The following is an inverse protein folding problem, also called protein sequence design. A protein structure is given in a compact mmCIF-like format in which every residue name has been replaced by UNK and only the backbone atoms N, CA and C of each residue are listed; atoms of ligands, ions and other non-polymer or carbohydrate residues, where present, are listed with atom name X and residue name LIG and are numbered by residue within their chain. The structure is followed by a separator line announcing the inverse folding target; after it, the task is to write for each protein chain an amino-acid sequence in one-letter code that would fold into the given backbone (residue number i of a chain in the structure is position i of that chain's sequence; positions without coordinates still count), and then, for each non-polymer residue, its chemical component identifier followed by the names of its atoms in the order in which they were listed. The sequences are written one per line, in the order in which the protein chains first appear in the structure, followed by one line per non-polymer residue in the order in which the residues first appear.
data_IF_663368494992
#
_entry.id   IF_663368494992
#
_cell.length_a   1.000
_cell.length_b   1.000
_cell.length_c   1.000
_cell.angle_alpha   90.00
_cell.angle_beta   90.00
_cell.angle_gamma   90.00
#
_symmetry.space_group_name_H-M   'P 1'
#
loop_
_entity.id
_entity.type
_entity.pdbx_description
1 polymer ?
#
# COMPACT_ATOMS: atom_id res chain seq x y z
N UNK A 1 -9.40 32.51 5.10
CA UNK A 1 -9.71 31.27 4.60
C UNK A 1 -8.72 30.54 4.89
N UNK A 2 -8.84 28.96 5.98
CA UNK A 2 -7.74 28.54 6.26
C UNK A 2 -7.23 27.14 4.67
N UNK A 3 -6.44 27.58 4.76
CA UNK A 3 -6.14 26.79 3.53
C UNK A 3 -5.25 25.81 4.11
N UNK A 4 -5.82 24.55 3.51
CA UNK A 4 -5.26 23.24 4.15
C UNK A 4 -3.40 22.84 3.92
N UNK A 5 -2.64 22.57 5.28
CA UNK A 5 -1.27 22.43 5.19
C UNK A 5 -1.14 21.47 3.64
N UNK A 6 0.09 21.40 3.96
CA UNK A 6 0.47 20.34 2.70
C UNK A 6 0.77 19.31 3.40
N UNK A 7 1.27 19.30 4.89
CA UNK A 7 1.36 17.92 5.50
C UNK A 7 0.28 17.72 6.14
N UNK A 8 -1.11 18.24 6.06
CA UNK A 8 -2.40 17.74 6.50
C UNK A 8 -2.88 15.97 6.69
N UNK A 9 -3.33 15.60 8.55
CA UNK A 9 -3.34 14.43 8.84
C UNK A 9 -4.63 13.78 8.00
N UNK A 10 -5.23 13.21 8.11
CA UNK A 10 -6.10 12.15 7.48
C UNK A 10 -7.39 12.66 8.11
N UNK A 11 -7.42 12.57 9.42
CA UNK A 11 -8.46 13.63 10.44
C UNK A 11 -8.65 15.14 10.11
N UNK A 12 -7.53 15.98 9.66
CA UNK A 12 -7.60 17.49 9.11
C UNK A 12 -7.98 17.46 7.75
N UNK A 13 -7.97 16.86 6.85
CA UNK A 13 -8.24 16.70 5.57
C UNK A 13 -10.08 16.11 5.47
N UNK A 14 -10.52 15.33 6.13
CA UNK A 14 -11.79 15.21 6.37
C UNK A 14 -12.26 16.19 7.01
N UNK A 15 -12.44 16.93 7.99
CA UNK A 15 -12.60 17.88 8.82
C UNK A 15 -12.59 19.35 7.83
N UNK A 16 -11.87 19.30 6.78
CA UNK A 16 -11.45 20.37 5.59
C UNK A 16 -12.73 19.92 4.99
N UNK A 17 -13.17 18.99 4.38
CA UNK A 17 -13.89 18.65 3.25
C UNK A 17 -15.34 18.90 4.09
N UNK A 18 -15.57 18.52 5.17
CA UNK A 18 -17.16 18.92 5.96
C UNK A 18 -17.25 20.59 5.94
N UNK A 19 -15.97 21.05 6.25
CA UNK A 19 -15.85 22.60 6.97
C UNK A 19 -16.63 23.56 5.12
N UNK A 20 -15.75 22.62 4.22
CA UNK A 20 -16.22 23.66 2.84
C UNK A 20 -17.21 22.82 2.04
N UNK A 21 -18.21 22.30 2.71
CA UNK A 21 -19.19 21.51 2.36
C UNK A 21 -20.10 21.38 3.28
N UNK A 22 -20.18 22.52 3.87
CA UNK A 22 -21.17 22.74 4.94
C UNK A 22 -21.87 21.64 5.98
N UNK A 23 -20.92 20.52 6.01
CA UNK A 23 -20.95 19.38 6.81
C UNK A 23 -21.41 17.90 5.59
N UNK A 24 -21.97 17.99 4.35
CA UNK A 24 -22.32 17.16 3.75
C UNK A 24 -21.37 16.71 2.98
N UNK A 25 -21.03 15.64 2.59
CA UNK A 25 -19.62 14.46 1.65
C UNK A 25 -20.14 13.48 0.80
N UNK A 26 -19.91 13.57 -0.01
CA UNK A 26 -20.68 12.57 -0.98
C UNK A 26 -19.86 10.87 -0.59
N UNK A 27 -20.30 10.21 -1.42
CA UNK A 27 -20.59 8.55 -0.55
C UNK A 27 -19.34 8.04 -1.33
N UNK A 28 -18.79 8.89 -2.68
CA UNK A 28 -17.69 8.33 -3.16
C UNK A 28 -16.45 8.84 -2.63
N UNK A 29 -16.15 10.06 -1.32
CA UNK A 29 -15.59 10.42 -0.83
C UNK A 29 -15.29 9.73 0.28
N UNK A 30 -16.47 9.12 1.20
CA UNK A 30 -16.72 8.22 2.07
C UNK A 30 -16.36 7.29 1.70
N UNK A 31 -16.55 6.74 1.19
CA UNK A 31 -15.85 5.18 0.52
C UNK A 31 -14.18 5.15 0.95
N UNK A 32 -13.53 5.95 -0.03
CA UNK A 32 -12.59 6.41 -0.40
C UNK A 32 -11.27 6.59 1.18
N UNK A 33 -12.06 7.48 1.37
CA UNK A 33 -11.45 8.39 3.08
C UNK A 33 -11.53 6.99 4.30
N UNK A 34 -12.74 6.24 4.41
CA UNK A 34 -12.67 5.26 5.22
C UNK A 34 -11.17 4.11 4.42
N UNK A 35 -11.18 3.55 3.50
CA UNK A 35 -10.25 2.92 2.99
C UNK A 35 -9.15 3.40 3.31
N UNK A 36 -8.64 4.45 3.23
CA UNK A 36 -7.54 5.34 3.62
C UNK A 36 -7.23 5.32 4.53
N UNK A 37 -8.23 5.46 5.49
CA UNK A 37 -8.03 5.03 7.00
C UNK A 37 -7.60 3.73 7.60
N UNK A 38 -8.30 2.87 6.69
CA UNK A 38 -7.95 1.53 7.29
C UNK A 38 -6.35 0.91 6.42
N UNK A 39 -5.71 1.70 5.51
CA UNK A 39 -4.47 1.57 5.44
C UNK A 39 -2.94 2.57 6.44
N UNK A 40 -4.05 3.46 6.62
CA UNK A 40 -2.83 4.61 7.11
C UNK A 40 -2.84 4.19 8.84
N UNK A 41 -3.72 3.47 9.27
CA UNK A 41 -3.83 2.72 10.53
C UNK A 41 -3.64 0.86 10.50
N UNK A 42 -2.87 0.93 9.33
CA UNK A 42 -2.71 -0.81 8.81
C UNK A 42 -1.61 -1.54 10.04
N UNK A 43 -0.08 -0.72 10.02
CA UNK A 43 0.26 -0.92 11.89
C UNK A 43 -0.05 -0.56 13.19
N UNK A 44 -0.61 0.26 13.34
CA UNK A 44 -1.28 0.48 14.55
C UNK A 44 -2.84 0.01 14.81
N UNK A 45 -3.37 -0.06 14.25
CA UNK A 45 -4.92 -0.98 14.87
C UNK A 45 -4.88 -2.25 14.90
N UNK A 46 -5.33 -2.95 15.95
CA UNK A 46 -5.18 -4.49 16.14
C UNK A 46 -5.37 -5.61 15.64
N UNK A 47 -5.50 -5.12 14.15
CA UNK A 47 -6.19 -6.50 13.09
C UNK A 47 -4.89 -6.93 12.56
N UNK A 48 -5.09 -8.13 12.31
CA UNK A 48 -3.84 -9.26 11.64
C UNK A 48 -3.81 -8.79 10.37
N UNK A 49 -2.72 -8.81 9.20
CA UNK A 49 -2.93 -8.51 7.76
C UNK A 49 -1.64 -8.94 7.04
N UNK A 50 -2.17 -9.24 5.58
CA UNK A 50 -1.09 -9.68 5.04
C UNK A 50 0.32 -8.68 4.91
N UNK A 51 0.02 -7.72 5.40
CA UNK A 51 0.94 -6.81 5.11
C UNK A 51 2.23 -6.70 6.85
N UNK A 52 1.51 -6.62 7.72
CA UNK A 52 1.61 -7.19 9.00
C UNK A 52 2.57 -8.51 9.25
N UNK A 53 2.09 -9.80 8.54
CA UNK A 53 2.54 -10.51 8.46
C UNK A 53 3.52 -11.33 7.75
N UNK A 54 4.13 -10.63 6.24
CA UNK A 54 5.19 -10.80 5.91
C UNK A 54 6.35 -9.83 6.49
N UNK A 55 6.00 -8.86 7.32
CA UNK A 55 6.54 -8.42 8.61
C UNK A 55 7.23 -8.82 9.65
N UNK A 56 6.46 -10.17 9.90
CA UNK A 56 6.59 -10.70 10.89
C UNK A 56 8.32 -11.88 10.48
N UNK A 57 9.03 -11.62 11.75
CA UNK A 57 10.15 -12.32 11.21
C UNK A 57 10.20 -13.74 11.41
N UNK A 58 8.97 -14.08 12.67
CA UNK A 58 8.64 -15.44 12.87
C UNK A 58 8.20 -16.15 11.87
N UNK A 59 7.26 -15.60 10.41
CA UNK A 59 6.77 -16.30 9.32
C UNK A 59 8.04 -15.99 8.42
N UNK A 60 9.48 -16.02 8.59
CA UNK A 60 10.35 -15.98 7.70
C UNK A 60 11.80 -17.21 7.91
N UNK A 61 12.17 -17.74 6.75
CA UNK A 61 12.31 -19.21 6.57
C UNK A 61 14.29 -18.29 6.84
N UNK A 62 14.37 -18.45 9.00
CA UNK A 62 15.71 -18.12 9.31
C UNK A 62 16.93 -18.67 9.01
N UNK A 63 16.99 -20.01 8.78
CA UNK A 63 17.89 -20.98 8.49
C UNK A 63 18.52 -20.25 6.78
N UNK A 64 17.56 -20.06 6.00
CA UNK A 64 18.32 -19.89 4.29
C UNK A 64 18.32 -18.41 4.82
N UNK A 65 18.10 -17.60 5.58
CA UNK A 65 18.56 -16.07 5.66
C UNK A 65 19.72 -15.53 6.51
N UNK A 66 20.36 -17.12 7.36
CA UNK A 66 21.22 -16.68 8.32
C UNK A 66 21.42 -15.71 9.08
N UNK A 67 20.49 -16.56 10.60
CA UNK A 67 20.22 -15.30 11.35
C UNK A 67 20.93 -15.38 12.37
N UNK A 68 21.23 -14.03 13.15
CA UNK A 68 22.14 -13.78 14.07
C UNK A 68 20.79 -13.16 15.50
N UNK A 69 20.88 -13.80 16.55
CA UNK A 69 20.33 -13.33 17.33
C UNK A 69 20.98 -12.23 18.36
N UNK A 70 20.69 -10.90 18.33
CA UNK A 70 21.42 -9.92 19.15
C UNK A 70 21.36 -10.06 20.62
N UNK A 71 22.13 -8.89 21.22
CA UNK A 71 21.91 -9.39 23.00
C UNK A 71 20.58 -8.55 23.42
N UNK A 72 19.95 -8.02 22.91
CA UNK A 72 18.80 -6.84 23.27
C UNK A 72 17.38 -8.09 22.86
N UNK A 73 18.01 -9.36 21.88
CA UNK A 73 16.75 -10.35 21.44
C UNK A 73 16.20 -10.05 19.82
N UNK A 74 16.63 -8.99 19.30
CA UNK A 74 16.16 -8.23 17.97
C UNK A 74 16.99 -9.72 17.38
N UNK A 75 16.20 -10.20 16.11
CA UNK A 75 16.71 -11.51 14.97
C UNK A 75 17.31 -10.02 14.08
N UNK A 76 18.63 -10.40 13.35
CA UNK A 76 18.77 -9.58 12.48
C UNK A 76 19.44 -11.24 11.69
N UNK A 77 19.21 -10.86 9.82
CA UNK A 77 19.23 -11.58 8.83
C UNK A 77 20.51 -11.06 8.18
N UNK A 78 21.65 -12.09 7.99
CA UNK A 78 22.55 -11.37 7.01
C UNK A 78 22.37 -11.21 5.87
N UNK A 79 20.95 -12.20 5.45
CA UNK A 79 20.78 -11.76 3.90
C UNK A 79 19.11 -11.18 3.91
N UNK A 80 18.57 -10.37 3.42
CA UNK A 80 17.46 -10.08 3.22
C UNK A 80 16.50 -10.62 2.39
N UNK A 81 15.41 -11.10 2.66
CA UNK A 81 14.45 -11.77 2.00
C UNK A 81 14.20 -10.81 0.68
N UNK A 82 14.48 -11.40 -0.65
CA UNK A 82 13.96 -10.81 -1.89
C UNK A 82 12.76 -10.69 -1.96
N UNK A 83 11.89 -9.28 -2.43
CA UNK A 83 10.36 -9.45 -2.94
C UNK A 83 10.32 -8.55 -4.18
N UNK A 84 9.50 -8.79 -4.80
CA UNK A 84 8.94 -8.24 -6.05
C UNK A 84 7.62 -7.35 -5.20
N UNK A 85 7.22 -6.03 -5.43
CA UNK A 85 6.31 -5.36 -5.32
C UNK A 85 5.58 -4.60 -6.65
N UNK A 86 4.19 -5.28 -6.52
CA UNK A 86 3.14 -4.27 -8.05
C UNK A 86 2.24 -3.70 -7.45
N UNK A 87 2.48 -2.58 -8.53
CA UNK A 87 0.76 -1.19 -7.96
C UNK A 87 0.19 -2.31 -9.08
N UNK A 88 -1.06 -3.00 -8.42
CA UNK A 88 -2.09 -3.13 -9.85
C UNK A 88 -3.72 -1.99 -9.25
N UNK A 89 -4.10 -1.88 -10.44
CA UNK A 89 -5.35 -0.89 -10.25
C UNK A 89 -6.36 -2.15 -11.43
N UNK A 90 -7.77 -2.19 -10.63
CA UNK A 90 -9.01 -2.78 -11.13
C UNK A 90 -10.15 -1.84 -10.66
N UNK A 91 -11.01 -2.61 -10.96
CA UNK A 91 -12.33 -2.32 -11.06
C UNK A 91 -12.57 -1.97 -9.45
N UNK A 92 -12.12 -2.68 -8.47
CA UNK A 92 -12.32 -2.10 -7.35
C UNK A 92 -11.56 -1.39 -6.71
N UNK A 93 -10.66 -0.55 -7.47
CA UNK A 93 -9.44 0.25 -6.59
C UNK A 93 -7.95 -0.20 -7.12
N UNK A 94 -7.74 0.55 -5.90
CA UNK A 94 -6.30 0.16 -6.15
C UNK A 94 -5.38 -0.74 -5.13
N UNK A 95 -4.38 -1.78 -5.39
CA UNK A 95 -4.10 -2.85 -4.25
C UNK A 95 -2.41 -2.73 -4.67
N UNK A 96 -1.67 -2.95 -3.42
CA UNK A 96 -0.35 -3.21 -3.67
C UNK A 96 0.15 -4.80 -3.16
N UNK A 97 0.67 -5.55 -4.13
CA UNK A 97 0.79 -7.05 -4.48
C UNK A 97 2.43 -7.09 -4.04
N UNK A 98 3.00 -7.96 -3.42
CA UNK A 98 4.33 -9.02 -2.81
C UNK A 98 4.15 -9.41 -3.72
N UNK A 99 5.47 -10.08 -4.10
CA UNK A 99 5.55 -11.74 -4.22
C UNK A 99 6.86 -11.85 -3.75
N UNK A 100 7.66 -13.26 -3.24
CA UNK A 100 9.26 -13.43 -3.24
C UNK A 100 9.56 -13.28 -4.37
N UNK A 101 10.76 -13.45 -4.55
CA UNK A 101 11.97 -13.26 -5.40
C UNK A 101 12.86 -14.29 -4.79
N UNK A 102 13.29 -15.37 -5.67
CA UNK A 102 14.10 -16.78 -5.50
C UNK A 102 15.04 -16.66 -6.99
N UNK A 103 16.00 -16.55 -7.12
CA UNK A 103 17.18 -17.06 -7.64
C UNK A 103 16.74 -15.91 -9.26
N UNK A 104 16.38 -14.80 -8.85
CA UNK A 104 15.77 -13.90 -9.68
C UNK A 104 14.62 -14.02 -10.06
N UNK A 105 13.96 -14.99 -10.17
CA UNK A 105 12.16 -15.35 -10.43
C UNK A 105 11.16 -14.80 -9.26
N UNK A 106 10.27 -14.58 -9.69
CA UNK A 106 8.63 -14.47 -8.82
C UNK A 106 8.52 -15.40 -8.63
N UNK A 107 7.95 -15.36 -7.19
CA UNK A 107 6.90 -16.74 -6.95
C UNK A 107 5.31 -16.21 -7.09
N UNK A 108 4.63 -16.79 -7.77
CA UNK A 108 3.21 -16.60 -7.76
C UNK A 108 2.40 -17.70 -7.06
N UNK A 109 2.80 -18.93 -7.04
CA UNK A 109 2.35 -20.50 -6.45
C UNK A 109 2.58 -20.73 -4.66
N UNK A 110 1.62 -21.21 -4.26
CA UNK A 110 2.29 -21.75 -3.08
C UNK A 110 3.91 -22.50 -2.55
N UNK A 111 4.02 -21.75 -1.54
CA UNK A 111 5.20 -22.43 -1.04
C UNK A 111 5.08 -22.76 0.70
N UNK A 112 5.72 -24.10 0.75
CA UNK A 112 5.17 -24.40 1.88
C UNK A 112 6.56 -25.29 2.04
N UNK A 113 7.38 -25.22 3.31
CA UNK A 113 8.48 -25.50 4.05
C UNK A 113 9.31 -26.19 2.74
N UNK A 114 9.31 -25.07 1.81
CA UNK A 114 10.35 -25.26 0.59
C UNK A 114 11.79 -24.70 0.95
N UNK A 115 13.06 -25.30 1.10
CA UNK A 115 13.79 -24.72 1.77
C UNK A 115 14.35 -23.36 1.15
N UNK A 116 14.08 -23.22 -0.07
CA UNK A 116 14.58 -22.24 -1.05
C UNK A 116 13.96 -20.85 -0.57
N UNK A 117 12.40 -20.72 -0.27
CA UNK A 117 11.31 -19.70 0.42
C UNK A 117 12.38 -18.77 0.70
N UNK A 118 11.86 -17.62 1.61
CA UNK A 118 12.59 -16.47 2.69
C UNK A 118 11.25 -16.86 3.33
N UNK A 119 9.84 -17.01 3.21
CA UNK A 119 8.94 -17.21 4.47
C UNK A 119 8.82 -19.09 4.39
N UNK A 120 8.39 -19.31 5.46
CA UNK A 120 8.23 -20.48 5.92
C UNK A 120 6.85 -21.28 5.28
N UNK A 121 6.01 -19.66 5.02
CA UNK A 121 4.56 -20.24 4.34
C UNK A 121 4.49 -19.18 3.62
N UNK A 122 4.68 -19.43 2.17
CA UNK A 122 4.07 -18.44 1.00
C UNK A 122 2.58 -19.60 0.81
N UNK A 123 1.49 -18.46 0.60
CA UNK A 123 0.23 -18.77 0.07
C UNK A 123 -0.69 -17.32 -0.15
N UNK A 124 -0.51 -17.27 -1.68
CA UNK A 124 -0.41 -16.24 -2.38
C UNK A 124 -1.96 -15.86 -2.02
N UNK A 125 -3.11 -16.08 -1.87
CA UNK A 125 -4.43 -16.36 -1.58
C UNK A 125 -4.25 -15.18 -0.30
N UNK A 126 -3.74 -15.18 0.80
CA UNK A 126 -3.33 -14.82 2.29
C UNK A 126 -2.20 -14.09 2.23
N UNK A 127 -1.44 -14.12 1.42
CA UNK A 127 0.19 -13.03 1.75
C UNK A 127 0.37 -12.04 0.33
N UNK A 128 -0.31 -12.66 -0.92
CA UNK A 128 -0.04 -11.51 -2.03
C UNK A 128 -0.45 -10.68 -1.80
N UNK A 129 -2.10 -10.02 -1.99
CA UNK A 129 -2.44 -8.85 -1.64
C UNK A 129 -1.84 -7.74 -0.25
N UNK A 130 -1.21 -7.33 -0.04
CA UNK A 130 -0.78 -6.33 1.48
C UNK A 130 -1.93 -5.76 1.89
N UNK A 131 -2.63 -5.01 1.21
CA UNK A 131 -3.48 -4.03 1.26
C UNK A 131 -4.14 -3.19 -0.19
N UNK A 132 -5.68 -2.98 -0.22
CA UNK A 132 -6.56 -2.13 -0.81
C UNK A 132 -6.60 -0.64 -0.31
N UNK A 133 -6.79 0.21 -1.80
CA UNK A 133 -7.25 1.12 -1.48
C UNK A 133 -8.51 1.54 -2.17
N UNK A 134 -10.08 0.88 -1.85
CA UNK A 134 -10.83 1.12 -2.81
C UNK A 134 -11.41 1.88 -2.81
N UNK A 135 -11.90 1.85 -4.51
CA UNK A 135 -12.68 2.54 -5.21
C UNK A 135 -11.62 3.48 -5.78
N UNK A 136 -10.35 3.67 -5.54
CA UNK A 136 -9.75 4.58 -5.76
C UNK A 136 -9.09 5.27 -7.05
N UNK A 137 -9.85 4.38 -8.32
CA UNK A 137 -9.67 4.95 -9.96
C UNK A 137 -11.29 5.46 -9.59
N UNK A 138 -12.21 5.32 -9.50
CA UNK A 138 -13.18 6.25 -9.52
C UNK A 138 -13.43 7.29 -8.95
N UNK A 139 -12.49 7.58 -7.83
CA UNK A 139 -12.31 8.90 -6.76
C UNK A 139 -11.25 9.17 -7.64
N UNK A 140 -10.40 8.93 -8.41
CA UNK A 140 -8.98 9.99 -9.10
C UNK A 140 -9.81 10.32 -10.15
N UNK A 141 -10.65 9.44 -10.98
CA UNK A 141 -11.51 9.85 -12.07
C UNK A 141 -12.44 11.17 -11.73
N UNK A 142 -13.13 11.01 -10.60
CA UNK A 142 -13.74 12.15 -10.01
C UNK A 142 -13.17 13.43 -9.55
N UNK A 143 -11.55 13.52 -8.73
CA UNK A 143 -11.25 14.37 -8.57
C UNK A 143 -10.59 14.59 -9.67
N UNK A 144 -10.38 14.52 -10.64
CA UNK A 144 -9.86 15.35 -12.03
C UNK A 144 -11.15 15.58 -12.61
N UNK A 145 -12.02 15.31 -12.75
CA UNK A 145 -12.93 15.97 -13.20
C UNK A 145 -13.94 16.87 -12.56
N UNK A 146 -14.04 17.32 -11.40
CA UNK A 146 -14.79 18.13 -10.59
C UNK A 146 -14.48 18.08 -8.46
N UNK A 147 -13.26 17.39 -8.76
CA UNK A 147 -12.63 17.82 -7.35
C UNK A 147 -12.66 18.75 -6.97
N UNK A 148 -12.69 19.15 -5.31
CA UNK A 148 -12.41 19.72 -4.64
C UNK A 148 -11.24 20.08 -3.59
N UNK A 149 -10.64 21.16 -3.59
CA UNK A 149 -9.49 20.90 -2.77
C UNK A 149 -9.16 19.90 -1.83
N UNK A 150 -10.31 19.88 -1.16
CA UNK A 150 -9.75 18.73 0.02
C UNK A 150 -9.80 16.94 -0.91
N UNK A 151 -10.63 16.62 -2.02
CA UNK A 151 -10.85 15.64 -2.45
C UNK A 151 -9.10 15.29 -3.24
N UNK A 152 -8.36 16.34 -3.50
CA UNK A 152 -7.00 16.55 -4.34
C UNK A 152 -6.27 15.75 -3.21
N UNK A 153 -6.18 16.41 -1.51
CA UNK A 153 -5.49 16.19 -0.66
C UNK A 153 -5.42 14.88 0.15
N UNK A 154 -6.91 14.49 -0.44
CA UNK A 154 -6.84 13.61 0.02
C UNK A 154 -6.16 11.91 -0.88
N UNK A 155 -6.27 12.11 -2.27
CA UNK A 155 -5.49 11.47 -3.20
C UNK A 155 -3.94 11.92 -2.95
N UNK A 156 -3.78 12.73 -2.86
CA UNK A 156 -2.03 13.18 -2.79
C UNK A 156 -1.78 12.61 -1.33
N UNK A 157 -2.42 12.20 0.09
CA UNK A 157 -2.28 11.72 1.29
C UNK A 157 -2.29 9.97 0.91
N UNK A 158 -3.13 9.51 0.38
CA UNK A 158 -2.97 8.08 0.01
C UNK A 158 -2.06 7.72 -0.64
N UNK A 159 -1.28 8.51 -1.51
CA UNK A 159 -0.21 8.42 -2.44
C UNK A 159 1.08 8.42 -1.35
N UNK A 160 0.94 9.28 -0.38
CA UNK A 160 2.16 9.30 0.28
C UNK A 160 2.17 7.98 1.23
N UNK A 161 0.76 8.00 2.16
CA UNK A 161 0.98 6.71 2.68
C UNK A 161 1.35 5.25 1.91
N UNK A 162 1.19 5.26 0.77
CA UNK A 162 1.89 3.82 0.12
C UNK A 162 3.45 4.00 -0.12
N UNK A 163 3.66 5.15 -0.43
CA UNK A 163 4.87 5.25 -0.18
C UNK A 163 5.40 5.48 0.79
N UNK A 164 5.06 6.10 2.06
CA UNK A 164 5.72 5.18 3.31
C UNK A 164 5.77 3.77 3.86
N UNK A 165 4.21 3.16 3.38
CA UNK A 165 4.82 1.47 3.33
C UNK A 165 5.77 1.22 2.99
N UNK A 166 5.96 1.08 1.36
CA UNK A 166 6.88 0.61 0.69
C UNK A 166 8.25 0.59 1.05
N UNK A 167 8.23 1.55 1.78
CA UNK A 167 9.87 2.56 2.71
C UNK A 167 9.54 1.57 3.89
N UNK A 168 8.95 1.50 4.52
CA UNK A 168 8.75 0.45 6.10
C UNK A 168 9.31 -0.97 4.96
N UNK A 169 8.93 -1.02 4.37
CA UNK A 169 9.01 -2.74 3.85
C UNK A 169 10.49 -2.81 2.79
N UNK A 170 10.59 -1.83 2.66
CA UNK A 170 12.43 -1.88 2.22
C UNK A 170 13.51 -1.74 3.35
N UNK A 171 13.11 -1.34 5.09
CA UNK A 171 13.84 -1.63 5.59
C UNK A 171 14.18 -3.10 6.17
N UNK A 172 12.75 -3.96 6.06
CA UNK A 172 12.78 -5.16 6.27
C UNK A 172 14.15 -5.79 4.99
N UNK A 173 13.44 -5.98 3.80
CA UNK A 173 13.49 -6.69 2.17
C UNK A 173 14.55 -5.64 1.57
N UNK A 174 14.92 -6.65 0.45
CA UNK A 174 15.48 -6.31 -0.69
C UNK A 174 14.02 -6.13 -1.84
N UNK A 175 14.17 -5.03 -2.13
CA UNK A 175 12.92 -5.15 -2.69
C UNK A 175 13.64 -4.89 -4.25
N UNK A 176 13.30 -5.54 -5.04
CA UNK A 176 14.04 -5.99 -6.41
C UNK A 176 13.40 -5.12 -7.62
N UNK A 177 11.96 -4.90 -7.28
CA UNK A 177 11.54 -4.12 -8.37
C UNK A 177 9.99 -3.57 -7.37
N UNK A 178 9.99 -2.40 -8.11
CA UNK A 178 8.59 -1.80 -8.07
C UNK A 178 7.92 -1.71 -9.21
N UNK A 179 6.46 -2.60 -9.79
CA UNK A 179 6.19 -2.75 -11.38
C UNK A 179 4.70 -2.09 -11.29
N UNK A 180 4.39 -1.50 -12.29
CA UNK A 180 2.99 -0.56 -12.40
C UNK A 180 2.67 0.73 -12.08
N UNK A 181 2.23 1.48 -12.14
CA UNK A 181 2.09 2.62 -11.97
C UNK A 181 1.90 2.88 -10.59
N UNK A 182 2.82 4.01 -10.16
CA UNK A 182 2.43 4.41 -8.74
C UNK A 182 0.90 5.11 -8.68
N UNK A 183 0.02 5.76 -7.84
CA UNK A 183 -0.91 6.39 -7.47
C UNK A 183 -0.83 7.98 -8.27
N UNK A 184 0.37 8.29 -8.24
CA UNK A 184 0.23 9.64 -8.92
C UNK A 184 0.62 9.58 -10.79
N UNK A 185 1.71 8.60 -10.85
CA UNK A 185 1.69 8.27 -12.10
C UNK A 185 0.22 7.84 -12.84
N UNK A 186 -0.11 7.27 -11.89
CA UNK A 186 -1.67 6.56 -13.18
C UNK A 186 -2.34 7.80 -12.69
N UNK A 187 -2.42 9.04 -11.51
CA UNK A 187 -3.54 10.13 -11.89
C UNK A 187 -2.83 10.76 -13.22
N UNK A 188 -1.70 11.10 -13.38
CA UNK A 188 -1.14 11.78 -14.56
C UNK A 188 -1.66 11.00 -15.57
N UNK A 189 -1.76 9.62 -15.66
CA UNK A 189 -2.31 9.01 -17.08
C UNK A 189 -4.18 9.27 -17.16
N UNK A 190 -4.17 9.28 -16.08
CA UNK A 190 -6.20 10.01 -16.34
C UNK A 190 -5.93 11.71 -16.53
N UNK A 191 -5.06 12.33 -16.64
CA UNK A 191 -5.20 13.60 -17.10
C UNK A 191 -4.80 13.70 -18.99
N UNK A 192 -3.62 12.94 -18.72
CA UNK A 192 -3.49 12.75 -20.25
C UNK A 192 -4.43 12.25 -20.91
N UNK A 193 -4.77 11.36 -20.56
CA UNK A 193 -6.35 10.64 -21.61
C UNK A 193 -7.55 11.80 -21.22
N UNK A 194 -7.23 12.66 -20.76
CA UNK A 194 -8.62 13.48 -20.77
C UNK A 194 -9.90 13.31 -19.60
N UNK A 195 -9.65 11.90 -18.69
CA UNK A 195 -10.64 11.41 -17.65
C UNK A 195 -11.12 9.76 -19.05
N UNK A 196 -10.37 9.75 -19.62
CA UNK A 196 -10.77 8.42 -20.88
C UNK A 196 -9.83 7.39 -20.29
N UNK A 197 -9.55 6.95 -19.18
CA UNK A 197 -8.96 5.66 -18.85
C UNK A 197 -9.89 4.20 -19.00
N UNK A 198 -10.88 3.89 -19.21
CA UNK A 198 -12.28 2.91 -19.03
C UNK A 198 -12.15 2.53 -20.43
N UNK A 199 -11.72 3.14 -21.31
CA UNK A 199 -12.22 3.25 -22.90
C UNK A 199 -10.81 2.76 -24.02
#
# INVERSE_FOLDING_TARGET
MSSLNSNASLKEINAYKKQINWGEVSSIYHIFSSSVGEVDGILTHGFDSAYKQILNPNSWNLTLLGTHKQADGSIQVKNKPQIVLRHEFNDMGYELHCYPAIEGEVVTHNMIDKGNCPFNHWIPEKTQMLFRLNSLVAFAIFCFQSGDEADKALLKYAHYKVKELITTLSESFQIVVVKGYSIAEFYQEIAKRNGNILT
#
